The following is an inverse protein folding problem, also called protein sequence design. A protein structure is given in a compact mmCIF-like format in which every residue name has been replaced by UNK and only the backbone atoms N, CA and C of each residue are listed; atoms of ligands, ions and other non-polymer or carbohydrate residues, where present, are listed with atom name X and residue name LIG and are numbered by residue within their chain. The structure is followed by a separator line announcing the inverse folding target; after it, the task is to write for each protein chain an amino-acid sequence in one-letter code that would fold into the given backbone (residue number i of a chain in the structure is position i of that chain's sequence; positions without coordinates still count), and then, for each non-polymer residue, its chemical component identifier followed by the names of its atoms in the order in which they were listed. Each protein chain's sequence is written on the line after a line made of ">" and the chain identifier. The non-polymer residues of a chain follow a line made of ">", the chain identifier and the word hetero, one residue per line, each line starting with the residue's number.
data_IF_228203607127
#
_entry.id   IF_228203607127
#
_cell.length_a   1.000
_cell.length_b   1.000
_cell.length_c   1.000
_cell.angle_alpha   90.00
_cell.angle_beta   90.00
_cell.angle_gamma   90.00
#
_symmetry.space_group_name_H-M   'P 1'
#
loop_
_entity.id
_entity.type
_entity.pdbx_description
1 polymer ?
#
# COMPACT_ATOMS: atom_id res chain seq x y z
N UNK A 1 -4.59 9.27 15.28
CA UNK A 1 -3.28 10.20 15.02
C UNK A 1 -2.24 9.35 14.71
N UNK A 2 -2.17 7.98 15.48
CA UNK A 2 -0.86 7.22 14.87
C UNK A 2 -1.08 6.46 13.17
N UNK A 3 -2.12 5.98 13.24
CA UNK A 3 -2.46 5.24 11.72
C UNK A 3 -1.75 6.58 10.83
N UNK A 4 -2.52 7.73 10.47
CA UNK A 4 -2.75 9.02 9.65
C UNK A 4 -1.16 9.15 9.75
N UNK A 5 -0.11 9.29 10.45
CA UNK A 5 0.79 9.57 10.71
C UNK A 5 1.87 8.55 10.17
N UNK A 6 1.24 7.65 10.26
CA UNK A 6 2.49 6.41 9.85
C UNK A 6 2.15 6.20 7.87
N UNK A 7 0.69 6.30 8.13
CA UNK A 7 0.36 6.50 6.19
C UNK A 7 0.67 7.63 5.73
N UNK A 8 0.51 8.60 5.97
CA UNK A 8 1.22 9.44 5.27
C UNK A 8 3.03 9.27 5.07
N UNK A 9 3.79 9.15 6.63
CA UNK A 9 4.93 8.63 6.13
C UNK A 9 5.26 7.43 5.32
N UNK A 10 4.44 6.64 5.19
CA UNK A 10 4.15 4.90 4.58
C UNK A 10 5.33 4.86 2.52
N UNK A 11 4.79 6.12 1.97
CA UNK A 11 5.37 6.24 0.87
C UNK A 11 6.47 6.17 0.60
N UNK A 12 7.39 7.38 1.27
CA UNK A 12 8.87 7.75 1.72
C UNK A 12 9.32 6.56 2.37
N UNK A 13 8.94 5.73 3.34
CA UNK A 13 9.78 4.67 3.81
C UNK A 13 9.79 3.82 2.97
N UNK A 14 8.48 3.25 1.93
CA UNK A 14 8.74 2.24 0.80
C UNK A 14 9.81 2.14 0.12
N UNK A 15 9.44 3.69 -0.68
CA UNK A 15 10.50 3.78 -1.62
C UNK A 15 11.96 4.65 -0.74
N UNK A 16 12.38 4.75 -0.03
CA UNK A 16 13.83 5.13 0.50
C UNK A 16 14.43 3.79 1.27
N UNK A 17 13.58 3.00 1.52
CA UNK A 17 14.47 1.80 2.15
C UNK A 17 15.47 0.55 1.04
N UNK A 18 14.58 1.19 -0.22
CA UNK A 18 15.15 0.13 -1.14
C UNK A 18 16.48 0.65 -2.24
N UNK A 19 16.95 2.26 -1.77
CA UNK A 19 17.21 3.14 -2.70
C UNK A 19 18.65 4.04 -1.69
N UNK A 20 18.24 4.01 -0.23
CA UNK A 20 19.43 4.82 0.75
C UNK A 20 20.68 4.27 0.91
N UNK A 21 21.74 5.03 0.44
CA UNK A 21 22.67 4.87 0.51
C UNK A 21 23.22 4.83 1.43
N UNK A 22 22.81 5.81 2.79
CA UNK A 22 23.44 5.70 4.34
C UNK A 22 21.92 5.67 4.92
N UNK A 23 22.36 5.53 6.06
CA UNK A 23 20.90 4.86 6.81
C UNK A 23 19.83 6.24 7.42
N UNK A 24 20.29 7.60 7.39
CA UNK A 24 19.46 8.46 7.30
C UNK A 24 19.00 9.05 6.04
N UNK A 25 19.25 8.54 5.22
CA UNK A 25 18.06 9.07 4.06
C UNK A 25 17.06 8.16 4.07
N UNK A 26 16.95 7.21 5.09
CA UNK A 26 15.18 6.68 5.31
C UNK A 26 14.34 7.74 5.62
N UNK A 27 14.95 8.32 6.70
CA UNK A 27 14.24 9.65 7.57
C UNK A 27 14.44 10.87 7.11
N UNK A 28 15.11 11.08 5.61
CA UNK A 28 15.78 12.65 5.36
C UNK A 28 16.00 12.13 3.71
N UNK A 29 14.81 12.47 3.26
CA UNK A 29 14.71 11.77 2.08
C UNK A 29 15.28 13.32 0.86
N UNK A 30 16.41 12.52 0.00
CA UNK A 30 16.92 13.26 -1.20
C UNK A 30 16.18 12.76 -2.32
N UNK A 31 15.75 14.02 -3.17
CA UNK A 31 14.87 14.02 -4.60
C UNK A 31 15.84 14.50 -5.46
N UNK A 32 16.79 14.39 -5.90
CA UNK A 32 17.59 15.25 -6.95
C UNK A 32 18.11 14.60 -8.06
N UNK A 33 17.64 13.56 -7.47
CA UNK A 33 17.61 12.34 -9.22
C UNK A 33 15.91 11.67 -9.55
N UNK A 34 15.26 12.52 -9.03
CA UNK A 34 14.00 11.67 -9.27
C UNK A 34 13.36 13.06 -10.55
N UNK A 35 12.54 12.30 -11.64
CA UNK A 35 12.25 13.47 -12.81
C UNK A 35 10.61 12.85 -12.63
N UNK A 36 9.99 14.07 -11.77
CA UNK A 36 8.13 13.97 -12.68
C UNK A 36 8.20 14.09 -13.58
N UNK A 37 6.79 13.34 -14.63
CA UNK A 37 6.72 13.06 -15.91
C UNK A 37 4.84 13.50 -15.27
N UNK A 38 4.44 13.89 -16.77
CA UNK A 38 2.76 14.21 -16.67
C UNK A 38 2.14 12.87 -16.85
N UNK A 39 2.90 11.57 -17.64
CA UNK A 39 2.74 9.75 -17.69
C UNK A 39 2.71 9.40 -16.14
N UNK A 40 3.57 10.10 -15.31
CA UNK A 40 3.95 9.24 -14.17
C UNK A 40 3.11 10.13 -12.78
N UNK A 41 2.42 11.05 -13.03
CA UNK A 41 1.33 11.99 -12.30
C UNK A 41 0.10 11.29 -12.60
N UNK A 42 0.15 11.08 -13.70
CA UNK A 42 -1.53 10.44 -14.16
C UNK A 42 -1.61 9.03 -13.94
N UNK A 43 -0.41 8.45 -14.31
CA UNK A 43 -0.46 6.74 -14.02
C UNK A 43 -0.83 6.47 -12.38
N UNK A 44 0.20 7.63 -11.38
CA UNK A 44 -0.40 7.55 -10.01
C UNK A 44 -1.72 8.27 -9.30
N UNK A 45 -1.76 8.84 -10.01
CA UNK A 45 -3.33 9.57 -10.07
C UNK A 45 -4.50 8.47 -10.23
N UNK A 46 -4.14 7.49 -11.61
CA UNK A 46 -5.08 6.67 -11.39
C UNK A 46 -5.30 5.59 -10.99
N UNK A 47 -4.25 5.08 -10.55
CA UNK A 47 -3.81 3.83 -9.59
C UNK A 47 -4.22 4.39 -8.42
N UNK A 48 -4.26 5.42 -7.39
CA UNK A 48 -4.68 5.67 -6.43
C UNK A 48 -6.14 6.32 -6.24
N UNK A 49 -7.09 6.60 -7.67
CA UNK A 49 -8.42 6.37 -7.57
C UNK A 49 -9.03 4.99 -8.20
N UNK A 50 -9.14 4.30 -9.31
CA UNK A 50 -9.14 3.30 -9.48
C UNK A 50 -9.01 1.85 -8.67
N UNK A 51 -7.78 1.83 -8.58
CA UNK A 51 -7.49 0.16 -7.57
C UNK A 51 -8.03 0.03 -6.01
N UNK A 52 -7.81 1.87 -5.36
CA UNK A 52 -8.32 2.13 -4.10
C UNK A 52 -9.82 1.55 -4.47
N UNK A 53 -10.59 2.54 -5.15
CA UNK A 53 -12.08 2.32 -5.86
C UNK A 53 -12.71 0.57 -5.98
N UNK A 54 -11.58 -0.14 -6.85
CA UNK A 54 -12.08 -1.55 -7.08
C UNK A 54 -11.68 -2.33 -5.38
N UNK A 55 -10.67 -1.62 -4.72
CA UNK A 55 -10.80 -1.96 -3.37
C UNK A 55 -11.56 -2.33 -2.06
N UNK A 56 -12.24 -0.54 -2.34
CA UNK A 56 -13.14 -0.46 -1.69
C UNK A 56 -14.44 -1.02 -1.62
N UNK A 57 -14.43 -1.78 -3.09
CA UNK A 57 -16.14 -2.61 -3.45
C UNK A 57 -15.29 -4.25 -3.29
N UNK A 58 -14.21 -4.20 -3.13
CA UNK A 58 -14.03 -5.47 -2.84
C UNK A 58 -14.49 -5.84 -1.09
N UNK A 59 -13.82 -4.35 -0.22
CA UNK A 59 -14.16 -4.64 1.48
C UNK A 59 -15.86 -4.57 1.71
N UNK A 60 -16.14 -3.40 0.69
CA UNK A 60 -17.82 -3.83 0.98
C UNK A 60 -18.74 -5.09 0.82
N UNK A 61 -18.25 -5.91 -0.40
CA UNK A 61 -18.93 -7.02 -0.66
C UNK A 61 -18.82 -8.44 0.26
N UNK A 62 -17.03 -7.90 0.90
CA UNK A 62 -16.40 -8.82 2.02
C UNK A 62 -17.23 -8.79 3.12
N UNK A 63 -17.14 -7.85 3.63
CA UNK A 63 -18.18 -7.35 4.99
C UNK A 63 -19.72 -7.76 4.77
N UNK A 64 -19.92 -7.20 3.75
CA UNK A 64 -21.60 -7.97 3.66
C UNK A 64 -21.58 -9.59 3.41
N UNK A 65 -20.46 -10.58 2.76
CA UNK A 65 -20.76 -11.77 2.91
C UNK A 65 -19.76 -12.37 4.19
N UNK A 66 -19.39 -11.50 5.17
CA UNK A 66 -18.84 -11.75 6.44
C UNK A 66 -19.74 -11.24 7.63
N UNK A 67 -20.84 -10.68 7.58
CA UNK A 67 -21.95 -9.87 7.66
C UNK A 67 -22.44 -10.68 9.66
N UNK A 68 -22.33 -11.82 9.23
CA UNK A 68 -22.25 -12.80 10.41
C UNK A 68 -21.75 -13.81 11.06
N UNK A 69 -20.47 -13.44 10.60
CA UNK A 69 -19.34 -13.98 10.94
C UNK A 69 -18.40 -13.31 11.95
N UNK A 70 -17.80 -13.77 12.98
CA UNK A 70 -17.08 -13.23 14.39
C UNK A 70 -15.78 -12.39 13.38
N UNK A 71 -15.25 -11.23 13.18
CA UNK A 71 -13.99 -10.76 12.85
C UNK A 71 -14.36 -10.53 11.44
N UNK A 72 -15.11 -10.06 11.29
CA UNK A 72 -16.11 -9.49 9.42
C UNK A 72 -14.76 -8.64 9.11
N UNK A 73 -14.50 -7.60 10.05
CA UNK A 73 -13.34 -6.92 9.65
C UNK A 73 -11.87 -7.20 9.59
N UNK A 74 -12.04 -8.01 9.96
CA UNK A 74 -9.97 -8.91 10.33
C UNK A 74 -10.24 -9.72 8.77
N UNK A 75 -11.14 -10.70 8.33
CA UNK A 75 -11.28 -11.21 7.74
C UNK A 75 -11.74 -10.31 5.82
N UNK A 76 -12.47 -9.25 5.81
CA UNK A 76 -12.30 -8.28 4.99
C UNK A 76 -11.05 -7.70 4.71
N UNK A 77 -10.51 -7.16 5.96
CA UNK A 77 -8.98 -6.70 5.34
C UNK A 77 -7.83 -7.85 5.07
N UNK A 78 -8.02 -8.82 4.99
CA UNK A 78 -7.03 -9.71 4.90
C UNK A 78 -7.35 -10.28 3.44
N UNK A 79 -8.58 -10.53 3.19
CA UNK A 79 -8.95 -11.15 1.85
C UNK A 79 -8.93 -10.20 1.02
N UNK A 80 -9.63 -8.62 1.14
CA UNK A 80 -9.13 -7.67 0.55
C UNK A 80 -7.72 -7.24 -0.31
N UNK A 81 -6.83 -7.23 0.97
CA UNK A 81 -5.10 -7.32 0.80
C UNK A 81 -4.71 -8.46 -0.70
N UNK A 82 -5.03 -9.99 0.36
CA UNK A 82 -4.65 -10.73 -0.73
C UNK A 82 -4.99 -10.69 -2.10
N UNK A 83 -6.28 -10.01 -2.47
CA UNK A 83 -7.00 -10.27 -3.36
C UNK A 83 -6.36 -8.90 -4.34
N UNK A 84 -6.33 -7.69 -4.12
CA UNK A 84 -5.14 -6.84 -4.23
C UNK A 84 -3.53 -6.90 -4.83
N UNK A 85 -2.91 -7.94 -3.56
CA UNK A 85 -1.91 -8.25 -4.14
C UNK A 85 -1.85 -8.90 -5.13
N UNK A 86 -2.56 -9.94 -5.45
CA UNK A 86 -2.88 -11.00 -6.70
C UNK A 86 -3.09 -10.24 -7.68
N UNK A 87 -3.25 -9.13 -7.98
CA UNK A 87 -4.19 -8.55 -9.40
C UNK A 87 -2.62 -8.30 -9.51
N UNK A 88 -1.69 -7.84 -8.71
CA UNK A 88 -0.37 -7.13 -9.42
C UNK A 88 0.40 -8.64 -10.18
N UNK A 89 -0.18 -10.02 -10.04
CA UNK A 89 0.23 -10.73 -11.67
C UNK A 89 -0.06 -10.24 -12.88
N UNK A 90 -0.82 -9.36 -13.21
CA UNK A 90 -0.89 -8.70 -14.24
C UNK A 90 0.08 -8.13 -15.38
N UNK A 91 0.93 -7.55 -14.08
CA UNK A 91 2.29 -6.70 -14.36
C UNK A 91 3.27 -7.86 -15.27
N UNK A 92 3.12 -9.02 -15.03
CA UNK A 92 4.00 -9.81 -15.60
C UNK A 92 4.45 -10.14 -17.12
N UNK A 93 5.74 -9.39 -17.27
CA UNK A 93 5.66 -9.62 -18.81
C UNK A 93 5.59 -8.08 -19.27
N UNK A 94 5.20 -7.06 -18.29
CA UNK A 94 4.87 -5.60 -18.64
C UNK A 94 6.45 -5.10 -18.23
N UNK A 95 6.06 -3.91 -18.91
CA UNK A 95 7.45 -2.49 -18.86
C UNK A 95 6.57 -1.19 -18.61
N UNK A 96 6.96 -0.77 -17.32
CA UNK A 96 6.51 0.46 -17.07
C UNK A 96 7.50 0.99 -16.17
N UNK A 97 7.61 2.60 -16.88
CA UNK A 97 8.63 3.56 -16.27
C UNK A 97 9.67 2.79 -16.48
N UNK A 98 10.65 2.26 -17.69
CA UNK A 98 11.91 1.55 -18.06
C UNK A 98 11.66 0.16 -17.12
N UNK A 99 11.13 -0.11 -16.48
CA UNK A 99 11.05 -1.55 -15.64
C UNK A 99 10.57 -2.80 -15.95
N UNK A 100 11.21 -3.75 -16.48
CA UNK A 100 10.61 -4.94 -16.72
C UNK A 100 10.26 -5.83 -16.03
N UNK A 101 9.38 -6.16 -15.49
CA UNK A 101 8.51 -6.50 -14.70
C UNK A 101 8.43 -7.99 -14.66
N UNK A 102 9.68 -8.76 -14.40
CA UNK A 102 9.93 -10.25 -14.41
C UNK A 102 9.06 -11.24 -13.15
N UNK A 103 9.13 -12.21 -13.56
CA UNK A 103 8.46 -13.21 -12.19
C UNK A 103 8.90 -12.75 -10.86
N UNK A 104 10.57 -12.33 -10.95
CA UNK A 104 10.84 -12.16 -8.66
C UNK A 104 10.12 -10.42 -9.05
N UNK A 105 10.40 -9.77 -9.47
CA UNK A 105 9.69 -8.21 -9.46
C UNK A 105 8.20 -8.51 -8.95
N UNK A 106 7.62 -9.02 -9.48
CA UNK A 106 6.22 -9.01 -9.61
C UNK A 106 6.07 -9.79 -7.82
N UNK A 107 6.57 -10.90 -7.65
CA UNK A 107 6.72 -11.69 -6.38
C UNK A 107 7.10 -10.58 -5.55
N UNK A 108 8.16 -9.93 -5.55
CA UNK A 108 8.50 -9.10 -4.57
C UNK A 108 7.36 -7.68 -4.47
N UNK A 109 6.91 -7.43 -5.24
CA UNK A 109 5.31 -6.43 -5.76
C UNK A 109 4.87 -6.89 -5.21
N UNK A 110 4.07 -8.34 -5.38
CA UNK A 110 2.68 -9.34 -4.09
C UNK A 110 3.14 -8.91 -2.70
N UNK A 111 4.52 -9.21 -2.24
CA UNK A 111 4.38 -9.39 -1.18
C UNK A 111 4.69 -7.77 -0.46
N UNK A 112 5.28 -6.67 -0.65
CA UNK A 112 4.83 -5.83 -0.58
C UNK A 112 3.42 -5.42 -0.71
N UNK A 113 2.94 -5.23 -2.09
CA UNK A 113 1.33 -5.32 -2.00
C UNK A 113 0.47 -5.10 -0.95
N UNK A 114 0.79 -6.65 -0.52
CA UNK A 114 -0.30 -7.56 0.23
C UNK A 114 -0.06 -6.37 1.68
N UNK A 115 0.91 -5.99 2.13
CA UNK A 115 0.87 -5.28 3.78
C UNK A 115 0.91 -3.97 3.45
N UNK A 116 0.78 -3.30 1.92
CA UNK A 116 0.22 -1.95 2.13
C UNK A 116 -1.04 -1.97 2.15
N UNK A 117 -1.85 -3.35 1.16
CA UNK A 117 -3.46 -3.20 1.19
C UNK A 117 -3.78 -3.79 2.48
N UNK A 118 -3.15 -4.33 3.42
CA UNK A 118 -3.39 -4.50 4.86
C UNK A 118 -3.38 -2.74 5.61
N UNK A 119 -2.56 -1.93 5.21
CA UNK A 119 -2.80 -1.02 5.91
C UNK A 119 -3.69 0.51 5.52
N UNK A 120 -4.08 0.10 3.94
CA UNK A 120 -4.38 0.75 3.56
C UNK A 120 -6.33 0.53 3.42
N UNK A 121 -6.96 -0.86 3.96
CA UNK A 121 -7.66 -1.53 4.15
C UNK A 121 -8.05 -1.10 5.46
N UNK A 122 -7.20 -0.89 6.60
CA UNK A 122 -7.67 -0.70 8.04
C UNK A 122 -7.78 0.92 7.62
N UNK A 123 -6.68 2.20 7.16
CA UNK A 123 -6.93 3.20 6.92
C UNK A 123 -8.60 3.18 6.82
N UNK A 124 -8.92 3.29 5.80
CA UNK A 124 -10.29 3.36 5.50
C UNK A 124 -11.72 2.85 6.19
N UNK A 125 -11.60 1.74 6.60
CA UNK A 125 -12.08 0.75 7.67
C UNK A 125 -12.27 1.93 8.90
N UNK A 126 -11.20 2.36 9.59
CA UNK A 126 -11.00 2.94 10.74
C UNK A 126 -11.66 4.68 10.58
N UNK A 127 -11.51 5.19 9.40
CA UNK A 127 -11.60 6.64 8.91
C UNK A 127 -12.96 6.91 8.43
N UNK A 128 -13.41 5.85 7.62
CA UNK A 128 -14.25 5.77 6.72
C UNK A 128 -14.47 6.89 5.48
N UNK A 129 -12.65 6.86 5.30
CA UNK A 129 -12.78 8.01 4.61
C UNK A 129 -11.89 7.20 3.43
N UNK A 130 -12.61 7.20 1.94
CA UNK A 130 -11.59 6.46 1.01
C UNK A 130 -10.72 7.30 0.18
N UNK A 131 -10.99 8.68 0.28
CA UNK A 131 -9.94 9.39 -0.34
C UNK A 131 -8.61 9.20 0.53
N UNK A 132 -8.18 9.10 1.69
CA UNK A 132 -7.22 8.93 2.53
C UNK A 132 -6.35 7.75 2.05
N UNK A 133 -6.95 6.85 1.68
CA UNK A 133 -6.33 5.86 1.01
C UNK A 133 -5.78 5.70 -0.12
N UNK A 134 -6.38 6.31 -1.29
CA UNK A 134 -6.90 7.24 -2.50
C UNK A 134 -5.06 8.11 -2.31
N UNK A 135 -4.93 9.16 -1.48
CA UNK A 135 -3.97 9.83 -1.12
C UNK A 135 -2.41 9.42 -0.93
N UNK A 136 -2.54 8.03 -0.20
CA UNK A 136 -1.42 7.71 0.37
C UNK A 136 -0.97 6.47 -0.97
N UNK A 137 -1.72 5.93 -1.70
CA UNK A 137 -1.80 5.17 -2.70
C UNK A 137 -1.13 6.31 -3.99
N UNK A 138 -1.62 7.38 -4.30
CA UNK A 138 -1.13 8.43 -5.02
C UNK A 138 0.39 8.80 -5.04
N UNK A 139 0.86 9.06 -3.35
CA UNK A 139 1.64 9.53 -2.83
C UNK A 139 2.71 8.35 -3.19
N UNK A 140 2.30 7.23 -2.86
CA UNK A 140 3.62 6.09 -3.24
C UNK A 140 3.58 5.90 -4.78
N UNK A 141 2.97 5.69 -5.32
CA UNK A 141 3.11 5.56 -6.83
C UNK A 141 3.88 6.34 -7.41
N UNK A 142 3.24 8.17 -7.21
CA UNK A 142 3.94 9.10 -7.57
C UNK A 142 5.27 9.00 -7.32
N UNK A 143 6.19 8.86 -5.76
CA UNK A 143 6.86 8.94 -5.83
C UNK A 143 8.18 7.70 -6.97
N UNK A 144 7.26 6.60 -6.54
CA UNK A 144 7.79 5.29 -7.30
C UNK A 144 8.20 5.40 -9.42
N UNK A 145 6.67 6.47 -9.75
CA UNK A 145 7.04 6.14 -10.68
C UNK A 145 7.75 7.91 -11.63
N UNK A 146 8.54 8.49 -10.47
CA UNK A 146 9.35 9.43 -10.80
C UNK A 146 10.51 9.16 -10.72
N UNK A 147 10.90 7.75 -10.62
CA UNK A 147 12.00 7.39 -10.28
C UNK A 147 13.09 6.95 -11.55
N UNK A 148 14.56 7.48 -11.61
CA UNK A 148 15.44 7.73 -13.02
C UNK A 148 16.05 6.27 -13.02
N UNK A 149 17.00 5.99 -13.78
CA UNK A 149 18.10 5.10 -13.59
C UNK A 149 18.94 5.56 -12.77
N UNK A 150 19.03 6.85 -12.44
CA UNK A 150 19.75 7.26 -11.23
C UNK A 150 19.82 7.07 -10.11
N UNK A 151 18.26 6.92 -9.78
CA UNK A 151 17.76 6.63 -8.39
C UNK A 151 17.53 5.49 -7.95
N UNK A 152 17.11 4.53 -9.02
CA UNK A 152 17.86 3.02 -9.06
C UNK A 152 18.75 2.51 -8.67
N UNK A 153 19.29 2.75 -7.57
CA UNK A 153 20.25 1.59 -6.62
C UNK A 153 19.94 0.91 -5.77
N UNK A 154 20.91 -0.08 -5.91
CA UNK A 154 20.52 -1.23 -4.43
C UNK A 154 20.99 -0.36 -3.45
N UNK A 155 20.17 -0.24 -2.37
CA UNK A 155 20.44 -0.51 -1.14
C UNK A 155 21.70 -1.14 -1.03
N UNK A 156 22.99 -0.53 -0.29
CA UNK A 156 23.72 -1.44 0.77
C UNK A 156 23.60 -2.21 1.90
N UNK A 157 22.58 -1.99 2.26
CA UNK A 157 22.08 -2.51 3.19
C UNK A 157 20.74 -3.77 2.99
N UNK A 158 19.95 -3.13 2.34
CA UNK A 158 18.82 -4.35 2.19
C UNK A 158 18.84 -4.44 0.54
N UNK A 159 19.00 -6.27 0.29
CA UNK A 159 18.16 -6.28 -1.05
C UNK A 159 17.04 -5.91 -1.26
N UNK A 160 16.63 -6.37 -2.76
CA UNK A 160 14.89 -6.19 -2.90
C UNK A 160 13.92 -7.47 -2.06
N UNK A 161 14.46 -8.45 -1.84
CA UNK A 161 14.11 -9.26 -1.71
C UNK A 161 13.15 -8.76 0.44
N UNK A 162 14.47 -8.09 0.66
CA UNK A 162 14.49 -8.01 2.09
C UNK A 162 13.36 -6.64 2.32
N UNK A 163 13.96 -5.98 1.64
CA UNK A 163 12.96 -4.55 1.44
C UNK A 163 11.22 -4.99 0.80
N UNK A 164 11.41 -6.10 0.38
CA UNK A 164 9.46 -6.15 0.46
C UNK A 164 9.26 -6.73 1.05
N UNK A 165 9.91 -7.46 2.15
CA UNK A 165 9.71 -8.12 3.29
C UNK A 165 9.37 -6.97 4.66
N UNK A 166 10.20 -6.29 4.38
CA UNK A 166 10.06 -5.16 5.45
C UNK A 166 9.25 -4.57 5.27
N UNK A 167 9.52 -3.74 4.13
CA UNK A 167 7.80 -2.74 3.84
C UNK A 167 6.52 -3.81 4.29
N UNK A 168 6.38 -5.38 3.86
CA UNK A 168 4.98 -5.76 4.23
C UNK A 168 4.93 -5.93 5.76
N UNK A 169 6.35 -6.32 6.51
CA UNK A 169 6.02 -6.39 7.35
C UNK A 169 5.74 -4.92 8.90
N UNK A 170 6.22 -3.77 8.01
CA UNK A 170 5.71 -2.52 8.80
C UNK A 170 4.42 -2.10 8.28
N UNK A 171 4.26 -1.95 7.21
CA UNK A 171 2.35 -1.94 7.19
C UNK A 171 1.61 -2.83 7.63
N UNK A 172 2.04 -4.22 7.63
CA UNK A 172 0.98 -5.11 8.40
C UNK A 172 0.61 -5.48 9.70
N UNK A 173 1.88 -4.97 10.37
CA UNK A 173 2.12 -4.62 11.68
C UNK A 173 1.53 -3.30 12.53
N UNK A 174 1.19 -2.71 11.32
CA UNK A 174 0.44 -1.22 12.13
C UNK A 174 -1.18 -1.53 11.59
N UNK A 175 -1.43 -2.82 11.03
CA UNK A 175 -2.68 -3.05 10.26
C UNK A 175 -3.13 -4.23 11.78
N UNK A 176 -2.43 -5.23 12.10
CA UNK A 176 -2.45 -5.81 12.78
C UNK A 176 -2.86 -5.05 14.54
N UNK A 177 -2.02 -4.14 14.47
CA UNK A 177 -2.38 -3.34 15.62
C UNK A 177 -3.83 -2.83 15.90
N UNK A 178 -3.99 -2.23 14.46
CA UNK A 178 -5.41 -1.85 14.63
C UNK A 178 -6.61 -2.82 14.93
N UNK A 179 -6.37 -4.05 13.92
CA UNK A 179 -7.44 -5.19 14.02
C UNK A 179 -7.12 -5.98 15.47
N UNK A 180 -6.77 -4.98 16.92
CA UNK A 180 -6.81 -5.12 17.80
C UNK A 180 -7.68 -4.84 18.92
N UNK A 181 -8.48 -5.31 19.80
CA UNK A 181 -9.15 -4.33 20.96
C UNK A 181 -10.24 -3.44 21.02
N UNK A 182 -9.87 -2.51 21.01
CA UNK A 182 -11.46 -0.86 20.63
C UNK A 182 -10.88 -1.13 19.30
N UNK A 183 -9.85 -0.46 18.80
CA UNK A 183 -9.67 -0.35 18.07
C UNK A 183 -10.52 -0.81 16.54
N UNK A 184 -10.37 -2.22 16.87
CA UNK A 184 -11.11 -3.59 16.22
C UNK A 184 -12.36 -3.05 16.14
N UNK A 185 -13.62 -3.43 17.27
CA UNK A 185 -14.54 -2.70 17.42
C UNK A 185 -14.94 -1.45 17.21
N UNK A 186 -14.07 -0.33 16.70
CA UNK A 186 -14.30 0.61 16.23
C UNK A 186 -14.52 0.36 14.88
N UNK A 187 -13.35 0.28 14.10
CA UNK A 187 -13.95 -0.62 13.04
C UNK A 187 -14.88 -1.50 12.60
N UNK A 188 -15.64 -2.21 13.42
CA UNK A 188 -16.64 -3.04 13.16
C UNK A 188 -18.16 -2.00 13.47
N UNK A 189 -18.28 -1.30 13.51
CA UNK A 189 -18.93 -0.17 14.51
C UNK A 189 -19.46 0.63 13.14
N UNK A 190 -17.74 1.26 12.64
CA UNK A 190 -17.87 2.06 11.23
C UNK A 190 -18.59 0.93 9.79
N UNK A 191 -18.30 -0.38 9.80
CA UNK A 191 -18.15 -0.89 8.73
C UNK A 191 -19.63 -1.17 9.07
N UNK A 192 -20.38 -1.06 9.86
CA UNK A 192 -21.89 -1.48 9.81
C UNK A 192 -22.77 0.06 9.80
N UNK A 193 -22.11 1.01 9.42
CA UNK A 193 -22.49 1.93 8.88
C UNK A 193 -21.86 2.35 7.75
N UNK A 194 -21.20 1.47 7.09
CA UNK A 194 -20.38 1.77 5.45
C UNK A 194 -21.90 0.49 4.72
N UNK A 195 -21.92 -0.49 5.18
CA UNK A 195 -23.05 -1.05 4.50
C UNK A 195 -24.43 -0.71 4.42
N UNK A 196 -24.82 0.09 5.54
CA UNK A 196 -26.17 0.62 5.44
C UNK A 196 -26.35 1.85 4.64
N UNK A 197 -25.12 2.75 4.06
CA UNK A 197 -25.33 3.63 3.24
C UNK A 197 -25.73 3.02 1.67
#
# INVERSE_FOLDING_TARGET
>A
MLLLLFSAYFPFFNVFLGIAQTPVQIFNWDFSTFEVTLTGFLSAVEAGIMEETQRCLDIVVLLFVFRNFKGKVVWATVISSLLFSLDHLTNLGSTQFGVLYNLTKVEQQMIYTFGFGMLAAVLYLYTGKLWLSMLVHFGLDFIVFSETPLTVSISPFFDNWACAFIVMAASSLVAIFMLLGKRCKFMDDNADRIMKM
#
